data_IF_416436710531
#
_entry.id   IF_416436710531
#
_cell.length_a   1.000
_cell.length_b   1.000
_cell.length_c   1.000
_cell.angle_alpha   90.00
_cell.angle_beta   90.00
_cell.angle_gamma   90.00
#
_symmetry.space_group_name_H-M   'P 1'
#
loop_
_entity.id
_entity.type
_entity.pdbx_description
1 polymer ?
#
# COMPACT_ATOMS: atom_id res chain seq x y z
N UNK A 1 50.16 1.68 2.67
CA UNK A 1 50.01 2.57 1.70
C UNK A 1 48.75 3.44 2.62
N UNK A 2 49.16 4.80 2.93
CA UNK A 2 47.65 5.31 3.96
C UNK A 2 46.41 5.33 2.94
N UNK A 3 45.54 4.98 3.99
CA UNK A 3 43.80 5.35 3.56
C UNK A 3 43.66 6.08 2.16
N UNK A 4 43.71 7.41 2.52
CA UNK A 4 43.49 8.38 1.33
C UNK A 4 43.79 8.49 0.30
N UNK A 5 45.04 7.79 0.25
CA UNK A 5 46.06 7.45 -1.42
C UNK A 5 44.84 6.42 -1.84
N UNK A 6 44.88 5.31 -1.45
CA UNK A 6 44.30 4.05 -1.57
C UNK A 6 42.87 4.39 -2.05
N UNK A 7 42.34 5.06 -1.61
CA UNK A 7 40.57 5.26 -2.21
C UNK A 7 40.48 6.12 -3.18
N UNK A 8 41.93 7.59 -3.12
CA UNK A 8 42.27 8.43 -4.66
C UNK A 8 42.21 7.43 -6.05
N UNK A 9 43.05 6.81 -5.80
CA UNK A 9 43.40 5.53 -6.41
C UNK A 9 42.30 4.56 -6.70
N UNK A 10 41.76 4.20 -6.21
CA UNK A 10 40.23 3.31 -6.45
C UNK A 10 39.48 4.16 -7.50
N UNK A 11 39.24 5.84 -6.67
CA UNK A 11 38.27 6.10 -7.84
C UNK A 11 38.62 6.90 -8.80
N UNK A 12 39.81 7.22 -9.07
CA UNK A 12 40.10 7.01 -10.65
C UNK A 12 39.97 5.57 -11.37
N UNK A 13 40.13 4.20 -11.02
CA UNK A 13 40.21 3.72 -11.48
C UNK A 13 39.10 3.35 -12.01
N UNK A 14 38.13 3.17 -11.07
CA UNK A 14 36.64 2.82 -10.77
C UNK A 14 35.99 3.86 -12.41
N UNK A 15 36.76 5.32 -12.25
CA UNK A 15 36.00 6.11 -13.25
C UNK A 15 36.01 6.00 -14.56
N UNK A 16 37.34 5.69 -14.53
CA UNK A 16 38.05 5.43 -16.14
C UNK A 16 37.50 3.52 -16.53
N UNK A 17 38.05 2.96 -15.42
CA UNK A 17 37.20 1.16 -16.09
C UNK A 17 35.87 1.09 -15.95
N UNK A 18 35.29 1.26 -14.84
CA UNK A 18 34.08 0.72 -14.23
C UNK A 18 32.68 1.24 -14.24
N UNK A 19 32.59 2.91 -14.23
CA UNK A 19 31.60 3.54 -14.34
C UNK A 19 30.99 3.89 -15.70
N UNK A 20 31.55 3.84 -16.86
CA UNK A 20 30.83 3.80 -17.77
C UNK A 20 29.66 2.14 -18.22
N UNK A 21 30.26 1.34 -17.65
CA UNK A 21 29.92 0.18 -18.22
C UNK A 21 29.06 -0.37 -16.76
N UNK A 22 29.02 0.57 -16.05
CA UNK A 22 28.00 -0.05 -14.64
C UNK A 22 27.66 1.41 -13.90
N UNK A 23 26.60 1.57 -14.12
CA UNK A 23 26.34 3.27 -13.60
C UNK A 23 25.62 2.76 -11.98
N UNK A 24 26.43 3.85 -11.05
CA UNK A 24 25.97 3.67 -9.77
C UNK A 24 26.45 4.80 -8.54
N UNK A 25 26.33 4.86 -7.53
CA UNK A 25 26.19 6.09 -6.65
C UNK A 25 27.07 6.28 -6.36
N UNK A 26 27.54 5.07 -5.35
CA UNK A 26 29.30 5.41 -5.03
C UNK A 26 29.55 3.47 -4.82
N UNK A 27 30.82 3.17 -4.13
CA UNK A 27 31.73 1.79 -4.53
C UNK A 27 32.51 1.39 -3.22
N UNK A 28 32.32 0.46 -2.64
CA UNK A 28 33.38 0.53 -1.23
C UNK A 28 34.49 -0.95 -1.16
N UNK A 29 35.69 -0.98 -1.38
CA UNK A 29 36.60 -1.97 -1.30
C UNK A 29 36.47 -2.38 0.24
N UNK A 30 36.40 -3.77 0.00
CA UNK A 30 36.29 -4.07 1.35
C UNK A 30 38.06 -4.78 1.11
N UNK A 31 38.55 -4.75 2.40
CA UNK A 31 40.00 -5.12 2.46
C UNK A 31 40.33 -6.44 3.87
N UNK A 32 41.12 -7.16 3.80
CA UNK A 32 41.18 -8.27 4.68
C UNK A 32 42.42 -7.74 5.39
N UNK A 33 42.93 -6.83 5.04
CA UNK A 33 43.97 -6.14 5.58
C UNK A 33 43.75 -4.28 6.23
N UNK A 34 44.36 -3.87 7.15
CA UNK A 34 44.52 -2.26 7.00
C UNK A 34 45.49 -1.92 6.26
N UNK A 35 44.79 -0.41 6.02
CA UNK A 35 46.05 0.54 4.84
C UNK A 35 46.40 1.61 5.93
N UNK A 36 47.48 1.18 6.51
CA UNK A 36 48.01 2.40 7.46
C UNK A 36 47.78 2.12 9.09
N UNK A 37 47.18 3.20 9.40
CA UNK A 37 46.56 2.78 10.60
C UNK A 37 45.11 3.14 10.32
N UNK A 38 44.30 3.28 9.48
CA UNK A 38 43.00 3.31 9.51
C UNK A 38 42.05 2.16 9.10
N UNK A 39 41.01 2.13 9.90
CA UNK A 39 39.97 0.49 9.23
C UNK A 39 39.23 1.14 8.44
N UNK A 40 38.90 2.49 7.88
CA UNK A 40 37.83 3.16 6.89
C UNK A 40 38.51 4.00 6.03
N UNK A 41 38.33 4.58 5.23
CA UNK A 41 38.34 5.89 4.70
C UNK A 41 37.31 6.08 3.60
N UNK A 42 36.75 7.36 3.38
CA UNK A 42 35.85 8.09 2.29
C UNK A 42 36.20 9.37 2.12
N UNK A 43 36.25 9.39 0.58
CA UNK A 43 36.09 10.93 0.25
C UNK A 43 35.00 11.31 0.77
N UNK A 44 35.13 12.37 1.59
CA UNK A 44 34.15 13.45 2.13
C UNK A 44 33.24 13.77 1.15
N UNK A 45 31.80 14.04 1.33
CA UNK A 45 30.60 13.81 0.31
C UNK A 45 30.92 14.10 -1.08
N UNK A 46 31.69 12.95 -1.30
CA UNK A 46 32.12 12.10 -2.66
C UNK A 46 30.98 11.54 -3.20
N UNK A 47 29.76 11.29 -2.44
CA UNK A 47 29.05 10.39 -3.09
C UNK A 47 28.22 10.78 -4.30
N UNK A 48 27.96 10.02 -5.40
CA UNK A 48 27.27 10.12 -7.00
C UNK A 48 28.41 10.72 -7.88
N UNK A 49 29.72 11.40 -7.38
CA UNK A 49 30.50 11.45 -8.07
C UNK A 49 31.33 9.97 -8.49
N UNK A 50 31.95 10.25 -9.77
CA UNK A 50 32.16 9.03 -10.69
C UNK A 50 33.48 8.30 -10.07
N UNK A 51 34.21 9.79 -9.42
CA UNK A 51 35.80 9.16 -8.89
C UNK A 51 35.99 9.39 -7.52
N UNK A 52 35.11 10.27 -6.91
CA UNK A 52 34.91 10.66 -5.53
C UNK A 52 33.66 10.03 -4.92
N UNK A 53 32.94 9.17 -5.13
CA UNK A 53 32.28 7.93 -4.79
C UNK A 53 33.09 6.56 -4.48
N UNK A 54 33.58 6.69 -3.74
CA UNK A 54 34.89 5.89 -3.13
C UNK A 54 35.16 5.76 -1.95
N UNK A 55 35.26 4.74 -0.72
CA UNK A 55 35.59 4.26 0.13
C UNK A 55 36.49 2.48 0.31
N UNK A 56 36.49 2.94 1.50
CA UNK A 56 37.20 1.61 1.64
C UNK A 56 36.90 1.18 3.22
N UNK A 57 36.66 -0.37 3.76
CA UNK A 57 36.23 -1.03 4.49
C UNK A 57 37.46 -1.75 5.11
N UNK A 58 38.18 -1.85 6.28
CA UNK A 58 38.79 -3.46 6.42
C UNK A 58 37.62 -4.04 6.60
N UNK A 59 37.86 -5.21 6.83
CA UNK A 59 36.68 -6.27 7.49
C UNK A 59 38.07 -7.37 8.13
N UNK A 60 37.13 -7.93 9.80
CA UNK A 60 38.20 -8.41 10.68
C UNK A 60 37.64 -10.11 9.93
N UNK A 61 38.01 -11.06 9.88
CA UNK A 61 37.89 -12.46 9.63
C UNK A 61 36.00 -12.46 10.91
N UNK A 62 35.01 -12.82 10.48
CA UNK A 62 33.99 -13.39 10.81
C UNK A 62 33.01 -12.04 12.01
N UNK A 63 33.37 -10.76 11.84
CA UNK A 63 32.72 -9.80 12.59
C UNK A 63 31.88 -9.28 11.41
N UNK A 64 30.97 -9.48 10.43
CA UNK A 64 29.89 -9.09 9.63
C UNK A 64 29.19 -7.62 10.17
N UNK A 65 28.94 -8.04 11.39
CA UNK A 65 27.84 -6.54 12.05
C UNK A 65 28.99 -5.53 12.11
N UNK A 66 30.50 -5.74 12.42
CA UNK A 66 31.09 -4.67 12.64
C UNK A 66 31.77 -3.79 11.47
N UNK A 67 31.83 -4.69 10.58
CA UNK A 67 31.93 -4.44 8.97
C UNK A 67 31.14 -3.90 8.66
N UNK A 68 29.18 -3.94 8.64
CA UNK A 68 28.62 -3.52 8.43
C UNK A 68 27.81 -1.77 9.14
N UNK A 69 28.35 -2.01 10.49
CA UNK A 69 28.08 -0.55 11.22
C UNK A 69 29.74 0.68 10.95
N UNK A 70 31.06 0.01 10.67
CA UNK A 70 31.82 0.61 9.97
C UNK A 70 31.92 1.37 8.61
N UNK A 71 31.08 0.43 7.57
CA UNK A 71 30.79 0.79 5.85
C UNK A 71 29.72 1.85 6.15
N UNK A 72 29.08 1.60 6.94
CA UNK A 72 27.58 2.47 7.23
C UNK A 72 27.87 3.90 7.81
N UNK A 73 29.35 4.30 8.51
CA UNK A 73 30.35 5.17 8.78
C UNK A 73 31.05 5.93 7.84
N UNK A 74 31.46 4.95 7.25
CA UNK A 74 32.19 5.50 6.04
C UNK A 74 31.46 5.53 5.03
N UNK A 75 30.24 5.34 4.79
CA UNK A 75 29.46 5.66 3.51
C UNK A 75 29.05 7.59 4.37
N UNK A 76 28.64 7.40 5.64
CA UNK A 76 28.04 8.90 6.57
C UNK A 76 29.04 9.74 5.84
N UNK A 77 30.50 9.47 6.10
CA UNK A 77 31.17 10.75 4.87
C UNK A 77 31.19 11.04 3.92
N UNK A 78 30.87 10.04 3.08
CA UNK A 78 30.77 9.99 1.34
C UNK A 78 29.66 10.97 1.43
N UNK A 79 28.63 10.41 2.17
CA UNK A 79 27.37 11.53 2.24
C UNK A 79 27.55 13.05 3.00
N UNK A 80 29.05 13.36 3.63
CA UNK A 80 29.04 14.61 3.64
C UNK A 80 28.81 14.46 5.38
N UNK A 81 28.80 14.15 6.02
CA UNK A 81 28.39 13.24 7.16
C UNK A 81 30.05 13.74 8.04
N UNK A 82 30.01 14.56 9.04
CA UNK A 82 31.41 14.81 10.20
C UNK A 82 30.73 13.99 11.30
N UNK A 83 31.95 13.80 12.13
CA UNK A 83 31.62 12.97 12.96
C UNK A 83 30.93 14.04 14.60
N UNK A 84 29.93 12.87 15.02
CA UNK A 84 29.25 13.40 16.17
C UNK A 84 30.20 14.42 17.44
N UNK A 85 29.67 15.72 17.50
CA UNK A 85 30.34 16.86 18.54
C UNK A 85 29.62 16.79 20.02
N UNK A 86 29.98 17.76 21.00
CA UNK A 86 29.09 18.11 21.65
C UNK A 86 27.44 18.40 21.65
N UNK A 87 26.72 17.46 22.14
CA UNK A 87 25.00 18.22 21.39
C UNK A 87 24.33 17.33 20.82
N UNK A 88 25.58 16.38 19.99
CA UNK A 88 24.66 15.10 19.26
C UNK A 88 24.13 13.90 20.27
N UNK A 89 22.91 13.66 20.35
CA UNK A 89 22.78 12.46 20.46
C UNK A 89 21.84 11.53 19.57
N UNK A 90 21.90 10.05 19.85
CA UNK A 90 20.97 8.96 19.37
C UNK A 90 20.40 8.50 20.60
N UNK A 91 18.59 7.53 19.88
CA UNK A 91 18.27 6.89 20.57
C UNK A 91 18.98 5.88 21.42
N UNK A 92 19.03 5.16 22.29
CA UNK A 92 19.28 3.94 23.21
C UNK A 92 20.58 3.76 23.04
N UNK A 93 21.69 4.50 22.57
CA UNK A 93 22.82 4.25 22.77
C UNK A 93 23.74 5.66 23.30
N UNK A 94 24.72 5.34 23.89
CA UNK A 94 25.51 6.36 24.15
C UNK A 94 26.65 7.19 23.20
N UNK A 95 26.90 6.05 22.48
CA UNK A 95 27.91 6.57 21.11
C UNK A 95 27.06 6.66 19.67
N UNK A 96 26.90 6.89 18.38
CA UNK A 96 26.06 7.34 17.51
C UNK A 96 26.94 6.68 16.21
N UNK A 97 26.13 6.64 15.27
CA UNK A 97 27.31 5.95 14.17
C UNK A 97 28.22 6.73 13.63
N UNK A 98 28.16 7.99 13.73
CA UNK A 98 28.81 9.33 13.16
C UNK A 98 29.98 9.37 14.64
N UNK A 99 30.11 8.71 15.94
CA UNK A 99 31.42 8.52 16.69
C UNK A 99 32.62 8.81 16.12
N UNK A 100 33.47 9.24 16.29
CA UNK A 100 35.01 9.90 15.80
C UNK A 100 36.16 7.94 15.89
N UNK A 101 35.68 7.75 16.74
CA UNK A 101 36.16 6.10 16.62
C UNK A 101 34.90 5.37 16.54
N UNK A 102 34.73 4.80 15.06
CA UNK A 102 33.79 3.23 14.71
C UNK A 102 33.77 2.43 15.97
N UNK A 103 32.71 1.68 16.09
CA UNK A 103 32.57 0.29 16.45
C UNK A 103 31.04 0.07 16.44
N UNK A 104 30.87 -0.56 16.93
CA UNK A 104 29.33 -1.60 17.01
C UNK A 104 27.73 -0.44 16.91
N UNK A 105 27.61 0.91 16.69
CA UNK A 105 26.66 2.02 16.44
C UNK A 105 26.31 1.65 15.36
N UNK A 106 24.89 1.46 15.75
CA UNK A 106 23.72 1.09 14.71
C UNK A 106 22.81 2.52 14.28
N UNK A 107 23.00 3.48 14.98
CA UNK A 107 22.03 4.81 15.45
C UNK A 107 22.44 5.60 14.97
N UNK A 108 22.27 6.52 13.99
CA UNK A 108 22.47 7.58 13.61
C UNK A 108 22.49 9.28 14.66
N UNK A 109 23.08 9.94 15.00
CA UNK A 109 22.84 11.20 15.61
C UNK A 109 21.38 12.25 15.50
N UNK A 110 20.69 13.07 16.20
CA UNK A 110 20.03 13.82 15.61
C UNK A 110 20.80 14.92 14.10
N UNK A 111 22.25 14.88 14.48
CA UNK A 111 22.92 16.21 14.02
C UNK A 111 23.24 15.51 12.88
N UNK A 112 23.48 14.02 12.83
CA UNK A 112 23.89 13.17 11.55
C UNK A 112 22.23 13.33 10.39
N UNK A 113 21.34 13.85 11.22
CA UNK A 113 19.60 13.53 10.86
C UNK A 113 19.69 14.85 10.05
N UNK A 114 20.13 16.04 10.54
CA UNK A 114 20.21 17.44 9.68
C UNK A 114 20.93 17.76 8.71
N UNK A 115 21.96 16.89 8.79
CA UNK A 115 22.55 17.28 7.08
C UNK A 115 21.92 16.37 6.44
N UNK A 116 21.71 14.89 6.87
CA UNK A 116 21.42 13.92 5.63
C UNK A 116 19.78 14.68 5.17
N UNK A 117 18.84 15.40 5.83
CA UNK A 117 17.93 16.01 5.54
C UNK A 117 18.02 17.06 4.85
N UNK A 118 19.39 17.71 4.79
CA UNK A 118 19.22 19.18 4.13
C UNK A 118 19.98 18.79 2.86
N UNK A 119 20.72 17.22 2.79
CA UNK A 119 21.34 17.11 1.23
C UNK A 119 20.36 16.31 0.90
N UNK A 120 18.99 15.60 1.23
CA UNK A 120 17.78 15.08 0.86
C UNK A 120 17.25 16.34 0.17
N UNK A 121 17.01 17.42 0.82
CA UNK A 121 16.37 18.70 0.36
C UNK A 121 16.59 19.84 -0.37
N UNK A 122 18.41 19.55 -0.88
CA UNK A 122 19.16 20.21 -1.73
C UNK A 122 19.44 19.30 -2.94
N UNK A 123 20.17 19.77 -3.90
CA UNK A 123 20.55 18.76 -4.67
C UNK A 123 21.25 17.82 -4.83
N UNK A 124 20.83 16.76 -4.83
CA UNK A 124 21.57 15.36 -5.21
C UNK A 124 21.76 15.21 -6.99
N UNK A 125 22.80 14.57 -7.08
CA UNK A 125 23.13 13.91 -8.58
C UNK A 125 22.34 13.06 -8.84
N UNK A 126 22.04 12.24 -8.07
CA UNK A 126 22.08 10.53 -7.81
C UNK A 126 20.91 9.87 -6.93
N UNK A 127 20.71 10.00 -5.88
CA UNK A 127 20.62 9.23 -5.07
C UNK A 127 18.68 9.76 -4.65
N UNK A 128 18.37 10.41 -5.74
CA UNK A 128 16.59 10.80 -6.17
C UNK A 128 16.45 9.69 -7.18
N UNK A 129 16.82 9.12 -7.87
CA UNK A 129 17.09 8.30 -8.44
C UNK A 129 16.42 7.26 -8.04
N UNK A 130 15.06 6.81 -8.56
CA UNK A 130 14.22 5.78 -8.55
C UNK A 130 15.25 4.28 -8.79
N UNK A 131 15.55 3.39 -7.60
CA UNK A 131 16.15 2.63 -7.99
C UNK A 131 16.18 1.23 -9.16
N UNK A 132 17.03 1.68 -9.86
CA UNK A 132 16.36 0.49 -10.94
C UNK A 132 16.88 -0.84 -10.95
N UNK A 133 16.33 -1.76 -10.54
CA UNK A 133 16.82 -2.95 -9.86
C UNK A 133 17.44 -3.56 -11.58
N UNK A 134 19.05 -4.13 -11.21
CA UNK A 134 19.88 -4.47 -12.08
C UNK A 134 19.06 -5.98 -12.79
N UNK A 135 18.13 -5.62 -13.94
CA UNK A 135 17.62 -7.03 -14.29
C UNK A 135 19.08 -7.96 -15.10
N UNK A 136 19.87 -7.16 -15.54
CA UNK A 136 21.00 -7.86 -16.60
C UNK A 136 21.92 -8.26 -15.52
N UNK A 137 22.36 -8.18 -14.04
CA UNK A 137 22.93 -8.90 -13.66
C UNK A 137 22.39 -9.92 -11.90
N UNK A 138 22.65 -10.86 -12.48
CA UNK A 138 22.17 -11.85 -10.97
C UNK A 138 22.78 -11.48 -10.03
N UNK A 139 22.68 -10.24 -9.21
CA UNK A 139 23.47 -10.05 -8.30
C UNK A 139 22.66 -10.17 -7.37
N UNK A 140 21.18 -10.66 -7.47
CA UNK A 140 20.80 -11.30 -6.56
C UNK A 140 21.27 -12.92 -6.64
N UNK A 141 22.60 -13.37 -6.17
CA UNK A 141 22.44 -14.95 -6.08
C UNK A 141 21.15 -15.53 -5.91
N UNK A 142 21.17 -17.07 -6.94
CA UNK A 142 19.65 -17.37 -6.90
C UNK A 142 19.59 -18.11 -5.66
N UNK A 143 19.10 -17.27 -4.17
CA UNK A 143 18.99 -17.31 -3.43
C UNK A 143 17.70 -18.40 -2.72
N UNK A 144 17.96 -20.02 -3.29
CA UNK A 144 16.68 -20.60 -2.66
C UNK A 144 16.00 -20.56 -1.16
N UNK A 145 15.09 -19.81 -1.02
CA UNK A 145 14.52 -19.29 -0.20
C UNK A 145 13.88 -17.93 0.52
N UNK A 146 13.80 -17.04 -0.84
CA UNK A 146 13.81 -15.72 -1.28
C UNK A 146 12.17 -15.54 -1.50
N UNK A 147 11.76 -16.49 -1.51
CA UNK A 147 10.08 -16.34 -2.02
C UNK A 147 10.44 -15.91 -3.46
N UNK A 148 11.09 -15.92 -4.12
CA UNK A 148 10.59 -15.15 -5.80
C UNK A 148 11.13 -16.21 -6.20
N UNK A 149 9.96 -17.09 -7.32
CA UNK A 149 10.37 -18.29 -8.14
C UNK A 149 11.26 -17.32 -9.47
N UNK A 150 12.92 -17.54 -9.24
CA UNK A 150 13.83 -17.52 -10.79
C UNK A 150 13.68 -18.01 -11.72
N UNK A 151 13.90 -17.71 -12.64
CA UNK A 151 14.17 -18.55 -14.54
C UNK A 151 14.69 -19.99 -14.11
N UNK A 152 15.44 -20.79 -12.65
CA UNK A 152 15.43 -21.76 -12.58
C UNK A 152 15.00 -22.74 -11.72
N UNK A 153 13.87 -22.15 -11.75
CA UNK A 153 13.14 -22.90 -10.07
C UNK A 153 11.82 -23.00 -10.22
N UNK A 154 11.21 -24.15 -10.20
CA UNK A 154 10.01 -24.78 -9.93
C UNK A 154 9.05 -23.98 -9.41
N UNK A 155 9.62 -23.72 -8.02
CA UNK A 155 8.97 -23.31 -6.71
C UNK A 155 9.96 -22.38 -6.08
N UNK A 156 8.96 -21.20 -5.26
CA UNK A 156 9.95 -20.93 -4.05
C UNK A 156 9.12 -21.00 -2.61
N UNK A 157 9.76 -21.85 -1.77
CA UNK A 157 8.44 -21.77 -0.75
C UNK A 157 9.57 -20.91 0.99
N UNK A 158 10.59 -20.22 0.34
CA UNK A 158 11.27 -19.26 1.58
C UNK A 158 12.02 -20.24 2.38
N UNK A 159 12.19 -20.14 3.63
CA UNK A 159 13.19 -20.22 4.30
C UNK A 159 12.95 -21.85 4.22
N UNK A 160 13.89 -22.25 5.14
CA UNK A 160 13.79 -23.70 5.50
C UNK A 160 12.83 -24.68 5.86
N UNK A 161 12.36 -23.16 6.79
CA UNK A 161 11.38 -23.88 7.53
C UNK A 161 9.95 -23.59 7.14
N UNK A 162 9.75 -22.37 6.16
CA UNK A 162 8.52 -22.12 5.75
C UNK A 162 8.67 -23.63 4.67
N UNK A 163 9.67 -24.19 3.99
CA UNK A 163 9.61 -25.36 3.40
C UNK A 163 9.21 -26.20 3.74
N UNK A 164 9.51 -26.70 4.91
CA UNK A 164 9.57 -27.48 5.84
C UNK A 164 7.26 -27.76 6.04
N UNK A 165 7.05 -26.64 6.21
CA UNK A 165 5.70 -26.87 5.96
C UNK A 165 5.02 -26.73 4.53
N UNK A 166 5.55 -26.30 3.42
CA UNK A 166 4.88 -26.87 2.24
C UNK A 166 5.12 -28.37 1.63
N UNK A 167 3.95 -28.33 1.19
CA UNK A 167 3.96 -29.95 0.57
C UNK A 167 4.37 -30.01 -0.91
N UNK A 168 4.28 -28.80 -1.52
CA UNK A 168 3.95 -28.67 -2.97
C UNK A 168 5.36 -28.72 -3.70
N UNK A 169 6.42 -28.06 -2.63
CA UNK A 169 7.93 -27.25 -2.87
C UNK A 169 8.80 -27.48 -2.13
N UNK A 170 9.91 -28.33 -2.15
CA UNK A 170 11.30 -28.88 -1.65
C UNK A 170 11.74 -28.09 -1.45
N UNK A 171 12.96 -28.25 -0.56
CA UNK A 171 13.96 -27.46 0.03
C UNK A 171 15.35 -26.91 -1.17
N UNK A 172 14.84 -27.60 -2.25
CA UNK A 172 15.66 -27.30 -3.90
C UNK A 172 14.86 -27.06 -4.61
N UNK A 173 14.01 -26.04 -4.19
CA UNK A 173 13.44 -25.15 -5.44
C UNK A 173 13.11 -25.85 -6.70
N UNK A 174 12.33 -26.93 -6.21
CA UNK A 174 11.78 -28.32 -7.14
C UNK A 174 10.24 -28.30 -6.36
N UNK A 175 9.59 -29.00 -7.58
CA UNK A 175 8.35 -28.91 -7.20
C UNK A 175 8.00 -30.56 -6.53
N UNK A 176 7.56 -30.92 -5.70
CA UNK A 176 7.21 -32.37 -4.97
C UNK A 176 6.57 -33.46 -5.64
N UNK A 177 7.00 -34.58 -5.84
CA UNK A 177 6.43 -35.40 -6.32
C UNK A 177 4.66 -35.74 -6.85
N UNK A 178 4.89 -35.06 -7.85
CA UNK A 178 3.18 -35.19 -8.27
C UNK A 178 2.32 -33.69 -8.20
N UNK A 179 3.06 -32.53 -7.85
CA UNK A 179 2.99 -31.60 -7.38
C UNK A 179 2.65 -31.20 -8.97
N UNK A 180 2.16 -30.20 -9.29
CA UNK A 180 1.71 -29.04 -10.75
C UNK A 180 2.06 -27.90 -10.22
N UNK A 181 1.92 -27.20 -9.19
CA UNK A 181 1.58 -26.10 -8.82
C UNK A 181 1.81 -25.64 -7.50
N UNK A 182 2.74 -24.18 -7.04
CA UNK A 182 2.62 -24.35 -5.83
C UNK A 182 2.30 -22.78 -5.01
N UNK A 183 2.23 -21.62 -5.66
CA UNK A 183 2.36 -19.91 -5.23
C UNK A 183 1.18 -19.61 -5.40
N UNK A 184 0.66 -19.60 -6.66
CA UNK A 184 -0.09 -18.87 -7.05
C UNK A 184 -2.10 -19.45 -6.85
N UNK A 185 -2.71 -18.14 -6.59
CA UNK A 185 -4.33 -18.42 -6.58
C UNK A 185 -5.02 -19.25 -6.48
N UNK A 186 -4.71 -19.78 -7.93
CA UNK A 186 -5.37 -21.06 -8.21
C UNK A 186 -4.69 -22.32 -8.28
N UNK A 187 -3.52 -22.16 -7.72
CA UNK A 187 -3.10 -23.16 -6.68
C UNK A 187 -3.53 -24.02 -5.63
N UNK A 188 -4.47 -25.18 -5.65
CA UNK A 188 -5.28 -25.51 -4.44
C UNK A 188 -4.42 -26.90 -4.26
N UNK A 189 -3.97 -27.46 -3.22
CA UNK A 189 -3.36 -28.59 -2.56
C UNK A 189 -2.09 -29.11 -4.28
N UNK A 190 -1.54 -28.49 -4.30
CA UNK A 190 -0.62 -28.60 -5.20
C UNK A 190 -1.19 -28.75 -7.03
N UNK A 191 -2.30 -28.65 -6.97
CA UNK A 191 -2.99 -29.01 -8.37
C UNK A 191 -3.42 -27.52 -8.53
N UNK A 192 -4.21 -27.34 -10.09
CA UNK A 192 -4.82 -26.28 -10.57
C UNK A 192 -6.15 -26.32 -9.92
N UNK A 193 -6.61 -25.43 -9.42
CA UNK A 193 -8.08 -24.93 -8.89
C UNK A 193 -8.94 -25.27 -10.07
N UNK A 194 -10.57 -26.21 -9.79
CA UNK A 194 -10.94 -26.43 -10.58
C UNK A 194 -11.74 -25.18 -11.45
N UNK A 195 -12.07 -24.88 -12.65
CA UNK A 195 -12.50 -24.05 -13.38
C UNK A 195 -13.70 -23.71 -12.95
N UNK A 196 -14.09 -21.83 -12.47
CA UNK A 196 -14.84 -21.34 -11.59
C UNK A 196 -14.84 -21.06 -10.39
N UNK A 197 -13.71 -21.58 -9.73
CA UNK A 197 -12.96 -21.27 -8.27
C UNK A 197 -13.21 -19.68 -8.43
N UNK A 198 -13.33 -19.01 -7.49
CA UNK A 198 -12.92 -17.55 -7.58
C UNK A 198 -11.60 -17.33 -6.73
N UNK A 199 -10.55 -16.87 -7.85
CA UNK A 199 -9.30 -16.76 -7.03
C UNK A 199 -9.28 -15.40 -6.88
N UNK A 200 -9.70 -13.78 -6.98
CA UNK A 200 -9.93 -13.05 -6.71
C UNK A 200 -11.73 -12.42 -6.86
N UNK A 201 -11.80 -12.43 -5.53
CA UNK A 201 -13.23 -11.32 -5.17
C UNK A 201 -13.64 -9.61 -5.27
N UNK A 202 -14.37 -9.56 -5.51
CA UNK A 202 -14.98 -7.98 -5.75
C UNK A 202 -14.51 -7.11 -4.36
N UNK A 203 -13.29 -6.28 -5.11
CA UNK A 203 -12.83 -5.13 -3.58
C UNK A 203 -13.94 -3.75 -3.51
N UNK A 204 -14.59 -3.83 -4.34
CA UNK A 204 -15.76 -2.94 -4.94
C UNK A 204 -16.57 -2.87 -5.53
N UNK A 205 -17.54 -1.79 -5.57
CA UNK A 205 -18.67 -1.78 -6.26
C UNK A 205 -18.29 -1.70 -8.00
N UNK A 206 -16.75 -1.27 -8.06
CA UNK A 206 -15.87 -0.83 -9.60
C UNK A 206 -15.25 -1.83 -10.02
N UNK A 207 -15.07 -2.76 -8.94
CA UNK A 207 -14.09 -4.00 -9.55
C UNK A 207 -14.72 -5.30 -9.73
N UNK A 208 -14.40 -6.30 -10.60
CA UNK A 208 -15.14 -7.63 -11.05
C UNK A 208 -14.38 -9.01 -10.36
N UNK A 209 -14.99 -9.85 -10.32
CA UNK A 209 -14.19 -11.17 -9.99
C UNK A 209 -13.81 -12.05 -11.07
N UNK A 210 -12.58 -12.72 -10.52
CA UNK A 210 -11.94 -13.42 -11.46
C UNK A 210 -12.14 -14.55 -10.92
N UNK A 211 -11.77 -15.71 -11.62
CA UNK A 211 -11.67 -17.13 -11.71
C UNK A 211 -10.64 -18.09 -12.24
N UNK A 212 -10.31 -19.12 -11.46
CA UNK A 212 -9.46 -19.94 -12.34
C UNK A 212 -10.06 -20.55 -13.21
N UNK A 213 -9.38 -20.75 -14.43
CA UNK A 213 -9.17 -21.25 -15.94
C UNK A 213 -9.30 -22.84 -15.40
N UNK A 214 -8.94 -23.45 -14.34
CA UNK A 214 -8.18 -24.66 -14.20
C UNK A 214 -6.92 -25.37 -15.35
N UNK A 215 -5.93 -24.52 -15.47
CA UNK A 215 -4.89 -25.05 -16.53
C UNK A 215 -3.87 -24.30 -16.00
N UNK A 216 -3.73 -22.78 -15.06
CA UNK A 216 -2.53 -22.03 -14.53
C UNK A 216 -2.41 -21.96 -13.10
N UNK A 217 -1.94 -21.97 -12.42
CA UNK A 217 -1.20 -21.53 -10.94
C UNK A 217 -1.93 -20.02 -10.79
N UNK A 218 -1.43 -18.81 -12.15
CA UNK A 218 -2.30 -17.65 -11.89
C UNK A 218 -3.46 -17.25 -11.88
N UNK A 219 -4.14 -16.59 -10.75
CA UNK A 219 -5.19 -15.84 -11.50
C UNK A 219 -5.35 -15.03 -12.88
N UNK A 220 -6.54 -14.98 -13.78
CA UNK A 220 -6.36 -13.90 -14.85
C UNK A 220 -6.21 -12.16 -14.04
N UNK A 221 -5.57 -11.55 -14.71
CA UNK A 221 -5.48 -10.49 -14.64
C UNK A 221 -6.67 -9.30 -13.93
N UNK A 222 -6.63 -8.78 -13.14
CA UNK A 222 -7.13 -7.99 -12.81
C UNK A 222 -8.08 -7.22 -13.50
N UNK A 223 -9.46 -7.32 -13.54
CA UNK A 223 -10.61 -6.90 -14.37
C UNK A 223 -10.99 -6.08 -14.19
N UNK A 224 -11.59 -4.48 -13.88
CA UNK A 224 -12.30 -3.73 -13.16
C UNK A 224 -13.47 -3.12 -13.81
N UNK A 225 -14.61 -2.48 -13.41
CA UNK A 225 -15.51 -1.75 -14.44
C UNK A 225 -14.94 -0.58 -14.97
N UNK A 226 -15.48 -0.39 -16.12
CA UNK A 226 -14.51 0.80 -17.23
C UNK A 226 -14.62 2.29 -16.11
N UNK A 227 -13.79 2.68 -16.65
CA UNK A 227 -13.45 3.99 -16.34
C UNK A 227 -14.20 5.10 -16.44
N UNK A 228 -14.69 5.59 -15.09
CA UNK A 228 -15.74 6.85 -15.28
C UNK A 228 -17.07 6.50 -14.71
N UNK A 229 -17.19 4.91 -15.14
CA UNK A 229 -18.31 4.68 -14.87
C UNK A 229 -19.04 5.29 -13.50
N UNK A 230 -20.49 6.40 -13.47
CA UNK A 230 -21.26 6.54 -12.49
C UNK A 230 -21.17 5.26 -11.34
N UNK A 231 -20.72 5.52 -9.91
CA UNK A 231 -20.42 5.04 -8.74
C UNK A 231 -21.63 5.32 -7.89
N UNK A 232 -21.26 6.81 -7.13
CA UNK A 232 -21.95 7.37 -6.47
C UNK A 232 -22.63 8.48 -7.18
N UNK A 233 -23.00 9.65 -5.76
CA UNK A 233 -23.68 11.03 -6.10
C UNK A 233 -22.56 11.78 -6.77
N UNK A 234 -21.22 11.61 -6.04
CA UNK A 234 -20.19 12.39 -5.74
C UNK A 234 -18.96 11.72 -6.52
N UNK A 235 -19.22 10.64 -6.83
CA UNK A 235 -17.70 9.50 -7.68
C UNK A 235 -18.13 8.88 -8.81
N UNK A 236 -17.19 8.53 -9.55
CA UNK A 236 -16.99 7.69 -10.40
C UNK A 236 -16.32 6.49 -10.43
N UNK A 237 -16.13 5.35 -10.73
CA UNK A 237 -15.13 4.54 -11.40
C UNK A 237 -14.23 4.71 -11.44
N UNK A 238 -12.74 4.64 -11.23
CA UNK A 238 -11.62 4.77 -11.66
C UNK A 238 -10.62 3.55 -11.46
N UNK A 239 -10.22 3.15 -11.84
CA UNK A 239 -8.94 1.73 -12.07
C UNK A 239 -9.76 0.91 -10.46
N UNK A 240 -11.19 0.84 -11.04
CA UNK A 240 -11.55 -0.50 -9.95
C UNK A 240 -12.31 0.21 -8.51
N UNK A 241 -11.68 1.95 -8.35
CA UNK A 241 -12.11 2.18 -7.26
C UNK A 241 -13.29 3.15 -6.79
N UNK A 242 -13.98 3.05 -6.33
CA UNK A 242 -15.29 4.18 -5.90
C UNK A 242 -15.19 4.79 -4.85
N UNK A 243 -14.27 5.79 -4.52
CA UNK A 243 -14.71 6.50 -3.45
C UNK A 243 -14.24 8.08 -3.63
N UNK A 244 -15.02 9.19 -2.50
CA UNK A 244 -15.02 9.83 -1.97
C UNK A 244 -14.36 10.82 -1.25
N UNK A 245 -13.98 12.30 -1.00
CA UNK A 245 -13.25 12.89 0.11
C UNK A 245 -13.39 12.27 1.49
N UNK A 246 -14.63 12.44 1.67
CA UNK A 246 -15.30 11.97 2.95
C UNK A 246 -15.09 10.44 3.35
N UNK A 247 -15.40 9.37 2.27
CA UNK A 247 -14.90 8.09 2.11
C UNK A 247 -13.84 7.93 2.76
N UNK A 248 -12.67 8.64 1.69
CA UNK A 248 -11.03 8.37 1.63
C UNK A 248 -10.76 9.07 3.40
N UNK A 249 -11.64 10.09 3.76
CA UNK A 249 -10.89 10.56 4.59
C UNK A 249 -11.73 9.47 6.34
N UNK A 250 -12.31 8.88 6.09
CA UNK A 250 -12.84 8.15 7.34
C UNK A 250 -12.10 6.64 6.63
N UNK A 251 -11.61 6.28 5.65
CA UNK A 251 -10.81 5.47 5.89
C UNK A 251 -9.21 5.53 6.32
N UNK A 252 -8.81 6.71 6.18
CA UNK A 252 -7.41 7.41 6.24
C UNK A 252 -7.49 7.34 7.94
N UNK A 253 -8.52 8.02 8.57
CA UNK A 253 -8.42 8.76 10.00
C UNK A 253 -9.61 8.03 10.89
N UNK A 254 -10.34 7.42 10.20
CA UNK A 254 -11.65 7.03 11.14
C UNK A 254 -12.69 6.91 11.20
N UNK A 255 -13.80 6.53 11.55
CA UNK A 255 -15.06 6.76 11.80
C UNK A 255 -15.97 8.10 11.96
N UNK A 256 -16.74 8.89 11.11
CA UNK A 256 -16.64 10.26 11.66
C UNK A 256 -16.06 11.19 11.58
N UNK A 257 -15.12 11.00 10.41
CA UNK A 257 -13.65 11.90 10.28
C UNK A 257 -14.65 12.40 8.83
N UNK A 258 -14.97 14.01 8.54
CA UNK A 258 -15.32 14.07 6.88
C UNK A 258 -14.19 15.12 6.22
N UNK A 259 -14.90 15.18 4.89
CA UNK A 259 -13.54 16.32 4.07
C UNK A 259 -13.62 17.33 4.83
N UNK A 260 -12.42 18.25 4.19
CA UNK A 260 -12.39 19.52 4.99
C UNK A 260 -13.16 20.76 4.12
N UNK A 261 -13.38 22.14 4.77
CA UNK A 261 -13.89 23.07 3.84
C UNK A 261 -13.33 23.49 2.65
N UNK A 262 -13.66 23.88 1.97
CA UNK A 262 -12.64 24.62 0.48
C UNK A 262 -11.57 25.50 0.89
N UNK A 263 -12.04 25.62 2.19
CA UNK A 263 -10.83 27.36 2.63
C UNK A 263 -9.07 25.91 2.18
N UNK A 264 -9.10 25.03 2.73
CA UNK A 264 -8.55 24.17 3.08
C UNK A 264 -7.75 23.95 1.94
N UNK A 265 -8.27 23.22 1.07
CA UNK A 265 -7.77 23.13 -0.55
C UNK A 265 -7.23 24.32 -0.98
N UNK A 266 -8.40 25.65 -1.20
CA UNK A 266 -8.24 26.43 -1.77
C UNK A 266 -6.93 27.31 -1.75
N UNK A 267 -6.42 27.40 -0.20
CA UNK A 267 -5.25 28.31 0.23
C UNK A 267 -3.99 27.27 0.46
N UNK A 268 -4.24 25.90 0.33
CA UNK A 268 -2.94 24.86 0.74
C UNK A 268 -2.29 24.71 -0.23
N UNK A 269 -3.02 23.98 -0.95
CA UNK A 269 -3.26 23.50 -2.05
C UNK A 269 -2.48 24.20 -3.05
N UNK A 270 -2.37 25.21 -3.41
CA UNK A 270 -2.12 26.50 -4.43
C UNK A 270 -0.69 26.37 -3.96
N UNK A 271 0.02 26.33 -2.89
CA UNK A 271 1.44 26.67 -2.05
C UNK A 271 2.36 25.95 -2.74
N UNK A 272 2.03 25.06 -3.12
CA UNK A 272 2.90 23.56 -3.88
C UNK A 272 4.40 23.59 -2.60
N UNK A 273 3.88 23.41 -0.83
CA UNK A 273 4.71 22.82 -0.03
C UNK A 273 4.31 21.23 0.20
N UNK A 274 4.91 20.44 1.58
CA UNK A 274 4.70 19.76 1.99
C UNK A 274 3.26 19.78 2.38
N UNK A 275 2.88 20.48 2.98
CA UNK A 275 1.41 20.68 3.56
C UNK A 275 0.13 20.60 2.46
N UNK A 276 -0.02 21.44 1.08
CA UNK A 276 -0.63 21.56 0.20
C UNK A 276 0.12 21.64 -1.22
N UNK A 277 -0.18 20.88 -1.93
CA UNK A 277 0.24 20.78 -3.59
C UNK A 277 -0.48 19.76 -4.20
N UNK A 278 -0.12 19.88 -5.32
CA UNK A 278 -0.94 19.09 -6.62
C UNK A 278 0.19 17.34 -6.60
N UNK A 279 0.89 16.99 -5.51
CA UNK A 279 1.24 15.94 -5.92
C UNK A 279 2.95 16.19 -5.88
N UNK A 280 3.69 14.83 -5.80
CA UNK A 280 5.23 15.23 -5.93
C UNK A 280 5.94 15.29 -7.22
N UNK A 281 6.98 16.02 -7.78
CA UNK A 281 7.23 15.47 -8.89
C UNK A 281 9.18 15.17 -8.68
N UNK A 282 9.46 13.80 -9.32
CA UNK A 282 10.84 14.27 -9.65
C UNK A 282 11.67 15.08 -10.33
N UNK A 283 12.51 16.05 -9.44
CA UNK A 283 13.04 17.10 -10.29
C UNK A 283 14.48 16.50 -9.97
N UNK A 284 15.61 16.97 -10.43
CA UNK A 284 16.88 17.15 -10.26
C UNK A 284 17.32 17.68 -8.75
N UNK A 285 17.51 16.88 -7.94
CA UNK A 285 17.79 17.24 -6.96
C UNK A 285 16.73 16.86 -5.48
N UNK A 286 16.07 16.47 -6.10
CA UNK A 286 15.24 15.08 -5.12
C UNK A 286 13.39 15.32 -5.52
N UNK A 287 12.48 14.28 -5.17
CA UNK A 287 11.18 14.80 -4.81
C UNK A 287 10.69 15.98 -4.50
N UNK A 288 10.39 16.97 -5.38
CA UNK A 288 9.58 18.49 -5.05
C UNK A 288 8.06 18.27 -5.38
N UNK A 289 7.24 18.95 -3.93
CA UNK A 289 6.34 18.87 -4.14
C UNK A 289 5.60 20.33 -4.89
N UNK A 290 4.79 20.42 -5.64
CA UNK A 290 4.23 21.16 -6.73
C UNK A 290 3.18 21.82 -6.16
N UNK A 291 2.69 23.11 -7.24
CA UNK A 291 1.38 23.70 -6.58
C UNK A 291 0.01 23.51 -7.56
N UNK A 292 -0.71 23.61 -6.75
CA UNK A 292 -1.90 23.04 -7.93
C UNK A 292 -2.34 24.60 -8.93
N UNK A 293 -2.85 24.24 -10.03
CA UNK A 293 -3.89 24.83 -10.23
C UNK A 293 -5.20 25.44 -10.06
N UNK A 294 -5.74 26.73 -10.44
CA UNK A 294 -6.92 27.33 -9.54
C UNK A 294 -7.91 26.31 -9.50
N UNK A 295 -8.30 25.33 -10.85
CA UNK A 295 -9.12 24.10 -10.92
C UNK A 295 -8.88 23.47 -10.24
N UNK A 296 -7.80 22.83 -10.45
CA UNK A 296 -7.21 21.79 -9.55
C UNK A 296 -7.11 21.31 -8.56
N UNK A 297 -7.04 22.41 -7.53
CA UNK A 297 -7.24 22.64 -6.08
C UNK A 297 -7.80 21.34 -5.40
N UNK A 298 -8.71 20.47 -5.34
CA UNK A 298 -9.44 19.86 -5.25
C UNK A 298 -9.38 18.20 -5.71
N UNK A 299 -8.18 18.28 -6.28
CA UNK A 299 -7.67 16.96 -6.78
C UNK A 299 -6.35 17.07 -6.27
N UNK A 300 -5.75 18.05 -5.51
CA UNK A 300 -4.43 17.75 -4.78
C UNK A 300 -4.47 17.25 -3.58
N UNK A 301 -3.81 17.67 -2.35
CA UNK A 301 -3.32 16.85 -1.29
C UNK A 301 -5.29 16.99 -0.61
N UNK A 302 -5.16 15.61 0.09
CA UNK A 302 -6.46 15.74 0.92
C UNK A 302 -6.38 16.48 2.33
N UNK A 303 -7.52 16.88 2.42
CA UNK A 303 -7.78 17.90 4.10
C UNK A 303 -9.00 17.67 4.17
N UNK A 304 -8.88 16.75 5.48
CA UNK A 304 -10.18 16.21 6.51
C UNK A 304 -10.22 17.22 7.69
N UNK A 305 -12.04 16.98 8.09
CA UNK A 305 -12.12 17.48 9.51
C UNK A 305 -12.55 16.48 10.41
N UNK A 306 -12.60 17.27 11.61
CA UNK A 306 -13.14 16.26 12.91
C UNK A 306 -12.33 15.45 13.25
N UNK A 307 -11.17 15.34 12.95
CA UNK A 307 -9.75 13.79 13.10
C UNK A 307 -10.41 14.20 15.35
N UNK A 308 -10.51 13.38 15.36
CA UNK A 308 -10.26 13.06 17.06
C UNK A 308 -9.33 12.48 17.84
N UNK A 309 -8.84 11.52 16.76
CA UNK A 309 -7.67 10.80 17.35
C UNK A 309 -6.57 10.44 16.23
N UNK A 310 -5.16 11.06 16.54
CA UNK A 310 -4.00 10.60 15.40
C UNK A 310 -3.67 9.60 15.20
N UNK A 311 -4.00 8.72 13.92
CA UNK A 311 -4.33 7.20 14.17
C UNK A 311 -2.20 6.75 14.40
N UNK A 312 -1.66 5.71 14.63
CA UNK A 312 -0.81 4.80 14.44
C UNK A 312 -0.34 5.15 13.16
N UNK A 313 0.12 6.00 12.55
CA UNK A 313 1.25 6.12 10.93
C UNK A 313 1.90 4.68 11.25
N UNK A 314 2.06 4.08 10.09
CA UNK A 314 3.18 3.09 10.09
C UNK A 314 4.87 4.21 9.49
N UNK A 315 5.74 3.56 9.42
CA UNK A 315 6.77 3.80 9.34
C UNK A 315 7.25 5.29 8.39
N UNK A 316 7.62 5.67 8.54
CA UNK A 316 8.18 7.62 7.87
C UNK A 316 6.71 8.56 7.40
N UNK A 317 5.45 8.27 8.11
CA UNK A 317 4.03 8.60 7.92
C UNK A 317 4.22 10.06 9.29
N UNK A 318 3.49 11.26 8.45
CA UNK A 318 3.75 12.25 9.14
C UNK A 318 2.10 13.02 8.81
N UNK A 319 1.76 13.70 9.59
CA UNK A 319 0.44 14.35 9.96
C UNK A 319 0.73 15.76 10.25
N UNK A 320 -0.25 16.54 9.62
CA UNK A 320 -0.21 17.93 9.74
C UNK A 320 -1.96 18.11 9.81
N UNK A 321 -1.81 19.30 11.14
CA UNK A 321 -2.90 19.77 11.80
C UNK A 321 -2.52 21.52 11.37
N UNK A 322 -3.24 22.10 10.56
CA UNK A 322 -3.44 23.65 10.24
C UNK A 322 -4.57 24.59 10.27
N UNK A 323 -4.16 25.61 10.83
CA UNK A 323 -5.45 26.42 10.66
C UNK A 323 -5.60 27.40 10.19
N UNK A 324 -6.39 27.42 9.19
CA UNK A 324 -6.66 28.37 7.87
C UNK A 324 -7.55 29.24 8.21
N UNK A 325 -6.93 30.50 8.01
CA UNK A 325 -8.02 31.49 9.00
C UNK A 325 -8.75 31.77 7.18
N UNK A 326 -10.22 31.89 7.11
CA UNK A 326 -11.08 32.03 6.06
C UNK A 326 -12.27 33.14 6.80
N UNK A 327 -13.61 32.56 6.36
CA UNK A 327 -14.69 33.52 7.12
C UNK A 327 -14.82 33.15 8.64
N UNK A 328 -14.29 31.76 8.90
CA UNK A 328 -14.17 31.38 10.13
C UNK A 328 -12.92 30.52 9.94
N UNK A 329 -12.20 30.05 11.19
CA UNK A 329 -11.23 29.59 11.56
C UNK A 329 -11.30 27.91 11.04
N UNK A 330 -10.95 27.59 10.33
CA UNK A 330 -11.17 26.12 9.57
C UNK A 330 -9.68 24.91 10.50
N UNK A 331 -10.08 23.50 10.69
CA UNK A 331 -9.02 23.22 10.84
C UNK A 331 -8.33 21.99 9.59
N UNK A 332 -7.70 21.80 9.36
CA UNK A 332 -7.18 20.90 7.78
C UNK A 332 -6.01 19.94 8.34
N UNK A 333 -6.75 19.23 8.82
CA UNK A 333 -5.77 17.66 9.16
C UNK A 333 -5.89 16.90 7.70
N UNK A 334 -4.33 16.55 7.42
CA UNK A 334 -3.72 15.82 6.71
C UNK A 334 -2.62 14.82 6.39
N UNK A 335 -2.12 14.10 5.19
CA UNK A 335 -0.58 14.02 5.69
C UNK A 335 -0.16 14.68 5.16
N UNK A 336 1.22 14.81 5.32
CA UNK A 336 2.84 15.41 4.90
C UNK A 336 3.09 15.03 3.75
N UNK A 337 3.53 15.40 2.75
CA UNK A 337 4.41 14.90 1.68
C UNK A 337 5.84 14.95 1.99
N UNK A 338 6.44 13.54 2.04
CA UNK A 338 7.43 13.85 2.53
C UNK A 338 8.71 12.69 1.55
N UNK A 339 9.89 13.01 1.59
CA UNK A 339 10.93 12.43 0.45
C UNK A 339 11.12 10.95 1.34
N UNK A 340 11.71 9.91 0.32
CA UNK A 340 12.35 9.07 0.37
C UNK A 340 11.95 7.58 0.46
N UNK A 341 10.14 7.27 0.53
CA UNK A 341 9.43 6.20 -0.10
C UNK A 341 8.27 6.55 -0.69
N UNK A 342 7.81 5.22 -1.39
CA UNK A 342 6.52 5.63 -2.45
C UNK A 342 5.95 6.73 -1.84
N UNK A 343 5.80 7.94 -2.92
CA UNK A 343 4.87 8.65 -2.40
C UNK A 343 3.64 7.86 -1.74
N UNK A 344 3.19 8.38 -0.41
CA UNK A 344 1.76 8.10 -0.15
C UNK A 344 0.83 8.24 -0.96
N UNK A 345 0.80 8.23 -1.98
CA UNK A 345 -0.53 8.24 -2.71
C UNK A 345 -1.64 8.67 -2.04
N UNK A 346 -1.85 7.47 -0.98
CA UNK A 346 -2.68 7.93 -0.07
C UNK A 346 -3.20 8.97 0.79
N UNK A 347 -2.31 9.98 0.45
CA UNK A 347 -2.77 11.35 0.86
C UNK A 347 -2.88 12.36 -0.07
N UNK A 348 -3.36 12.06 -1.03
CA UNK A 348 -3.29 12.63 -2.52
C UNK A 348 -5.27 12.11 -2.24
N UNK A 349 -6.01 13.13 -3.11
CA UNK A 349 -7.56 12.95 -3.42
C UNK A 349 -7.22 11.78 -4.88
N UNK A 350 -7.84 10.74 -3.91
CA UNK A 350 -8.18 9.59 -5.64
C UNK A 350 -8.90 9.84 -6.33
N UNK A 351 -8.23 9.27 -7.42
CA UNK A 351 -9.33 9.46 -9.06
C UNK A 351 -10.53 9.25 -8.61
N UNK A 352 -11.79 9.59 -9.71
CA UNK A 352 -12.54 9.39 -9.53
C UNK A 352 -13.92 10.34 -8.64
N UNK A 353 -13.30 10.91 -7.40
CA UNK A 353 -13.69 11.77 -6.62
C UNK A 353 -14.38 13.24 -7.49
N UNK A 354 -15.49 13.42 -7.05
CA UNK A 354 -16.14 15.05 -7.50
C UNK A 354 -15.09 15.80 -7.01
N UNK A 355 -14.54 16.98 -8.12
CA UNK A 355 -13.59 18.05 -8.18
C UNK A 355 -15.11 19.37 -8.28
N UNK A 356 -16.16 18.98 -8.84
CA UNK A 356 -16.77 20.06 -9.31
C UNK A 356 -17.80 19.41 -10.23
N UNK A 357 -18.67 20.85 -10.68
CA UNK A 357 -20.01 20.20 -10.97
C UNK A 357 -19.92 19.24 -12.66
N UNK A 358 -20.10 18.28 -12.29
CA UNK A 358 -19.35 17.28 -13.83
C UNK A 358 -18.63 16.98 -13.83
N UNK A 359 -17.72 17.34 -13.07
CA UNK A 359 -16.07 16.71 -12.53
C UNK A 359 -15.43 16.12 -11.45
N UNK A 360 -14.60 15.38 -12.09
CA UNK A 360 -13.38 14.36 -11.29
C UNK A 360 -12.30 14.73 -12.02
N UNK A 361 -11.55 14.32 -10.26
CA UNK A 361 -10.20 14.00 -9.96
C UNK A 361 -9.46 12.99 -11.44
N UNK A 362 -8.60 12.85 -11.93
CA UNK A 362 -7.66 12.02 -12.64
C UNK A 362 -6.57 12.96 -12.76
N UNK A 363 -5.66 11.97 -12.24
CA UNK A 363 -3.73 12.31 -12.17
C UNK A 363 -4.04 13.44 -11.58
N UNK A 364 -4.73 13.55 -10.52
CA UNK A 364 -4.58 15.35 -10.05
C UNK A 364 -5.10 16.28 -10.74
N UNK A 365 -5.63 16.08 -11.76
CA UNK A 365 -6.39 17.82 -12.39
C UNK A 365 -7.63 17.47 -12.03
N UNK A 366 -8.54 18.11 -12.42
CA UNK A 366 -10.18 18.50 -12.28
C UNK A 366 -10.47 18.23 -13.54
N UNK A 367 -10.71 16.80 -14.09
CA UNK A 367 -11.20 16.36 -15.70
C UNK A 367 -12.92 16.44 -15.62
N UNK A 368 -13.49 17.19 -16.75
CA UNK A 368 -14.72 16.44 -16.92
C UNK A 368 -15.61 15.49 -17.35
N UNK A 369 -16.18 14.96 -17.00
CA UNK A 369 -16.82 14.00 -17.29
C UNK A 369 -16.13 13.42 -18.68
N UNK A 370 -17.17 14.65 -19.69
CA UNK A 370 -17.06 13.95 -21.27
C UNK A 370 -15.43 13.63 -21.58
N UNK A 371 -14.38 14.29 -20.98
CA UNK A 371 -13.16 14.08 -20.94
C UNK A 371 -12.25 12.91 -20.33
N UNK A 372 -13.21 12.15 -19.76
CA UNK A 372 -12.71 10.99 -19.15
C UNK A 372 -12.75 9.52 -20.02
N UNK A 373 -12.79 9.75 -21.33
CA UNK A 373 -12.90 8.93 -22.40
C UNK A 373 -13.26 7.39 -22.30
N UNK A 374 -14.83 8.04 -22.10
CA UNK A 374 -15.76 6.34 -22.02
C UNK A 374 -15.55 5.93 -23.79
N UNK A 375 -15.00 4.69 -23.56
CA UNK A 375 -15.29 4.21 -24.93
C UNK A 375 -16.68 3.21 -25.32
N UNK A 376 -16.76 2.39 -23.98
CA UNK A 376 -18.20 1.47 -24.24
C UNK A 376 -19.39 1.44 -23.65
N UNK A 377 -20.11 1.89 -24.63
CA UNK A 377 -21.83 2.11 -24.41
C UNK A 377 -22.28 0.32 -23.81
N UNK A 378 -22.92 0.84 -23.12
CA UNK A 378 -23.74 -0.49 -22.17
C UNK A 378 -24.63 -1.14 -23.21
N UNK A 379 -24.93 -0.33 -24.66
CA UNK A 379 -25.72 -1.03 -25.56
C UNK A 379 -24.52 -2.23 -26.53
N UNK A 380 -23.52 -2.19 -26.18
CA UNK A 380 -22.41 -3.23 -26.62
C UNK A 380 -22.36 -3.97 -26.04
N UNK A 381 -22.84 -4.55 -24.93
CA UNK A 381 -23.54 -5.52 -23.48
C UNK A 381 -24.68 -6.08 -23.76
N UNK A 382 -25.58 -5.65 -24.72
CA UNK A 382 -26.70 -5.29 -24.70
C UNK A 382 -27.89 -5.75 -23.33
N UNK A 383 -27.54 -4.25 -22.86
CA UNK A 383 -27.92 -3.97 -21.49
C UNK A 383 -27.91 -5.26 -20.04
N UNK A 384 -27.50 -6.13 -20.80
CA UNK A 384 -27.14 -7.82 -19.82
C UNK A 384 -25.09 -7.86 -19.35
N UNK A 385 -25.18 -6.77 -19.47
CA UNK A 385 -23.21 -6.45 -18.67
C UNK A 385 -22.89 -5.33 -18.25
N UNK A 386 -22.01 -5.07 -18.19
CA UNK A 386 -20.80 -3.94 -18.06
C UNK A 386 -19.59 -3.91 -18.37
N UNK A 387 -19.13 -2.81 -19.15
CA UNK A 387 -17.80 -3.23 -20.17
C UNK A 387 -16.69 -3.31 -19.06
N UNK A 388 -15.69 -4.01 -18.95
CA UNK A 388 -14.38 -3.73 -18.21
C UNK A 388 -13.33 -3.09 -18.80
N UNK A 389 -12.32 -2.86 -18.08
CA UNK A 389 -11.05 -2.31 -18.48
C UNK A 389 -10.41 -2.50 -19.57
N UNK A 390 -11.20 -3.78 -19.71
CA UNK A 390 -10.03 -3.40 -21.53
C UNK A 390 -11.15 -4.06 -22.67
N UNK A 391 -12.31 -3.04 -22.54
CA UNK A 391 -13.46 -2.80 -23.51
C UNK A 391 -14.58 -3.91 -23.58
N UNK A 392 -14.00 -5.12 -23.30
CA UNK A 392 -14.91 -6.54 -22.88
C UNK A 392 -16.07 -5.89 -22.17
N UNK A 393 -17.11 -7.25 -23.01
CA UNK A 393 -17.77 -7.17 -21.86
C UNK A 393 -17.94 -8.01 -20.49
N UNK A 394 -18.40 -8.03 -19.37
CA UNK A 394 -18.82 -8.60 -18.29
C UNK A 394 -19.93 -8.54 -17.86
N UNK A 395 -20.33 -10.22 -18.43
CA UNK A 395 -21.98 -10.11 -18.25
C UNK A 395 -22.45 -10.45 -16.72
N UNK A 396 -24.07 -10.87 -16.60
CA UNK A 396 -24.64 -10.90 -15.87
C UNK A 396 -24.60 -12.64 -15.74
N UNK A 397 -25.03 -12.92 -15.01
CA UNK A 397 -25.80 -14.13 -14.55
C UNK A 397 -26.59 -14.53 -15.60
N UNK A 398 -26.79 -15.88 -16.04
CA UNK A 398 -27.57 -15.90 -17.72
C UNK A 398 -27.23 -15.65 -18.86
N UNK A 399 -26.04 -14.94 -18.86
CA UNK A 399 -25.59 -14.10 -19.92
C UNK A 399 -23.90 -14.80 -20.32
N UNK A 400 -23.81 -14.84 -21.40
CA UNK A 400 -22.41 -15.39 -21.75
C UNK A 400 -21.69 -14.14 -22.52
N UNK A 401 -20.24 -13.69 -22.51
CA UNK A 401 -19.69 -13.17 -22.89
C UNK A 401 -19.32 -13.83 -24.71
N UNK A 402 -18.83 -13.07 -25.59
CA UNK A 402 -18.50 -11.41 -25.77
C UNK A 402 -19.43 -10.32 -26.05
N UNK A 403 -20.65 -10.43 -25.98
CA UNK A 403 -21.66 -9.33 -25.85
C UNK A 403 -23.04 -9.63 -25.34
N UNK A 404 -23.11 -10.64 -24.61
CA UNK A 404 -24.21 -11.07 -23.35
C UNK A 404 -25.17 -11.36 -24.19
N UNK A 405 -25.75 -11.06 -25.19
CA UNK A 405 -26.68 -11.71 -26.18
C UNK A 405 -27.47 -12.83 -25.92
N UNK A 406 -26.12 -14.14 -25.93
CA UNK A 406 -26.47 -15.86 -25.32
C UNK A 406 -26.62 -16.00 -24.01
N UNK A 407 -27.25 -16.90 -23.99
CA UNK A 407 -27.36 -17.37 -22.40
C UNK A 407 -26.56 -18.53 -21.96
N UNK A 408 -25.73 -17.79 -20.34
CA UNK A 408 -24.43 -18.72 -20.05
C UNK A 408 -24.23 -18.36 -18.64
N UNK A 409 -23.21 -18.67 -18.39
CA UNK A 409 -23.04 -18.65 -17.04
C UNK A 409 -22.59 -16.89 -16.16
N UNK A 410 -22.45 -15.92 -17.15
CA UNK A 410 -21.64 -15.01 -16.36
C UNK A 410 -20.26 -14.66 -16.92
N UNK A 411 -19.69 -13.41 -16.37
CA UNK A 411 -18.23 -13.58 -16.48
C UNK A 411 -18.20 -12.51 -17.56
N UNK A 412 -16.53 -12.75 -17.79
CA UNK A 412 -15.96 -11.75 -19.06
C UNK A 412 -14.90 -12.72 -19.55
N UNK A 413 -14.67 -12.45 -20.97
CA UNK A 413 -13.58 -13.03 -21.75
C UNK A 413 -12.05 -13.05 -21.00
N UNK A 414 -11.87 -12.10 -20.33
CA UNK A 414 -10.86 -11.56 -19.70
C UNK A 414 -11.05 -11.93 -17.85
N UNK A 415 -11.83 -12.39 -17.32
CA UNK A 415 -11.83 -12.92 -16.20
C UNK A 415 -11.85 -14.60 -15.71
N UNK A 416 -12.04 -15.53 -16.69
CA UNK A 416 -11.93 -16.87 -16.64
C UNK A 416 -13.68 -17.56 -16.76
N UNK A 417 -14.08 -18.43 -16.58
CA UNK A 417 -15.39 -19.63 -16.31
C UNK A 417 -15.64 -18.98 -14.90
N UNK A 418 -17.11 -18.34 -14.69
CA UNK A 418 -17.78 -18.55 -13.74
C UNK A 418 -17.88 -19.73 -12.87
N UNK A 419 -18.19 -20.04 -11.74
CA UNK A 419 -18.82 -21.14 -11.86
C UNK A 419 -20.88 -22.09 -11.81
N UNK A 420 -20.45 -23.07 -12.24
CA UNK A 420 -21.61 -23.41 -12.55
C UNK A 420 -22.90 -23.55 -11.46
N UNK A 421 -22.90 -23.36 -10.51
CA UNK A 421 -23.75 -23.40 -9.48
C UNK A 421 -23.56 -22.12 -8.69
N UNK A 422 -24.15 -21.02 -8.20
CA UNK A 422 -24.28 -19.85 -7.07
C UNK A 422 -24.03 -20.64 -5.88
N UNK A 423 -23.28 -20.81 -5.18
CA UNK A 423 -23.74 -20.87 -3.58
C UNK A 423 -24.73 -19.38 -3.56
N UNK A 424 -26.03 -19.34 -2.96
CA UNK A 424 -26.96 -18.65 -2.57
C UNK A 424 -26.10 -18.62 -1.08
N UNK A 425 -26.32 -17.64 -0.86
CA UNK A 425 -25.43 -17.25 0.61
C UNK A 425 -27.16 -16.82 0.84
N UNK A 426 -27.71 -18.22 1.15
CA UNK A 426 -28.81 -17.89 2.54
C UNK A 426 -28.28 -17.56 3.64
N UNK A 427 -27.98 -16.45 3.78
CA UNK A 427 -27.59 -15.67 5.19
C UNK A 427 -28.80 -16.18 5.92
N UNK A 428 -28.17 -17.56 7.04
CA UNK A 428 -28.51 -17.93 8.02
C UNK A 428 -28.66 -17.05 9.15
N UNK A 429 -29.70 -16.02 9.02
CA UNK A 429 -30.13 -15.20 10.55
C UNK A 429 -29.84 -16.30 11.53
N UNK A 430 -28.82 -16.62 12.30
CA UNK A 430 -28.38 -16.98 13.49
C UNK A 430 -29.14 -15.99 14.46
N UNK A 431 -30.44 -16.28 14.82
CA UNK A 431 -31.28 -15.16 16.08
C UNK A 431 -30.54 -16.33 17.17
N UNK A 432 -29.55 -15.07 17.62
CA UNK A 432 -29.63 -15.67 19.35
C UNK A 432 -30.64 -15.16 20.16
N UNK A 433 -31.42 -16.19 20.41
CA UNK A 433 -32.62 -15.89 21.21
C UNK A 433 -32.17 -16.20 23.00
N UNK A 434 -32.05 -15.14 23.34
CA UNK A 434 -31.60 -14.68 24.88
C UNK A 434 -32.64 -15.46 25.76
N UNK A 435 -32.40 -17.20 25.93
CA UNK A 435 -32.86 -17.61 26.78
C UNK A 435 -33.71 -17.02 28.11
N UNK A 436 -33.45 -16.02 28.71
CA UNK A 436 -33.69 -15.36 29.74
C UNK A 436 -35.42 -14.79 29.39
N UNK A 437 -35.03 -14.07 28.33
CA UNK A 437 -35.79 -13.17 27.66
C UNK A 437 -37.35 -14.25 27.28
N UNK A 438 -37.21 -15.56 26.66
CA UNK A 438 -37.93 -16.21 26.21
C UNK A 438 -38.80 -16.81 27.55
N UNK A 439 -37.91 -17.41 28.74
CA UNK A 439 -38.71 -17.64 30.06
C UNK A 439 -39.38 -16.75 30.71
N UNK A 440 -39.08 -15.35 30.40
CA UNK A 440 -39.85 -14.49 30.49
C UNK A 440 -40.99 -13.84 30.04
N UNK A 441 -41.39 -14.21 29.06
CA UNK A 441 -42.24 -14.34 28.28
C UNK A 441 -43.01 -15.19 28.37
N UNK A 442 -42.84 -17.06 28.26
CA UNK A 442 -43.73 -17.69 28.49
C UNK A 442 -44.28 -17.63 30.27
N UNK A 443 -42.89 -17.20 31.14
CA UNK A 443 -44.44 -16.85 32.68
C UNK A 443 -44.91 -15.60 32.83
N UNK A 444 -44.79 -14.67 31.68
CA UNK A 444 -45.76 -13.52 31.23
C UNK A 444 -47.22 -13.91 30.79
N UNK A 445 -47.17 -14.87 29.68
CA UNK A 445 -48.04 -15.54 29.05
C UNK A 445 -48.72 -16.65 29.78
N UNK A 446 -48.44 -17.59 30.85
CA UNK A 446 -48.87 -18.27 31.97
C UNK A 446 -49.30 -17.32 33.13
N UNK A 447 -48.73 -16.29 33.12
CA UNK A 447 -48.87 -15.16 34.38
C UNK A 447 -50.78 -14.80 34.22
N UNK A 448 -50.94 -14.42 32.72
CA UNK A 448 -52.15 -13.75 32.17
C UNK A 448 -52.98 -15.08 32.02
N UNK A 449 -53.02 -16.17 31.44
CA UNK A 449 -53.90 -16.95 31.56
C UNK A 449 -54.28 -17.34 32.58
N UNK A 450 -53.32 -17.66 34.15
CA UNK A 450 -53.95 -17.49 35.04
C UNK A 450 -54.76 -16.78 35.63
N UNK A 451 -54.85 -15.22 34.93
CA UNK A 451 -55.31 -14.17 35.57
C UNK A 451 -56.63 -13.98 34.83
N UNK A 452 -57.01 -14.78 33.51
CA UNK A 452 -58.26 -14.49 32.85
C UNK A 452 -59.10 -15.84 33.36
N UNK A 453 -58.38 -17.16 33.73
CA UNK A 453 -58.63 -18.29 34.13
C UNK A 453 -59.39 -18.09 35.80
N UNK A 454 -58.60 -17.81 36.50
CA UNK A 454 -58.95 -17.03 38.07
C UNK A 454 -59.69 -16.02 37.62
N UNK A 455 -60.05 -15.07 36.73
CA UNK A 455 -61.18 -14.31 36.30
C UNK A 455 -62.65 -15.03 36.13
N UNK A 456 -62.49 -16.10 35.32
CA UNK A 456 -63.68 -17.30 35.47
C UNK A 456 -64.08 -17.56 36.26
N UNK A 457 -63.15 -18.25 37.66
CA UNK A 457 -63.81 -18.68 38.53
C UNK A 457 -64.74 -18.11 39.26
N UNK A 458 -64.03 -16.73 39.49
CA UNK A 458 -64.28 -15.69 40.81
C UNK A 458 -65.87 -15.42 39.56
N UNK A 459 -65.81 -14.75 38.54
CA UNK A 459 -67.16 -14.34 38.17
C UNK A 459 -68.55 -15.82 37.91
N UNK A 460 -68.25 -16.86 38.17
CA UNK A 460 -68.75 -17.99 37.90
C UNK A 460 -69.14 -18.28 39.77
N UNK A 461 -69.05 -17.77 40.67
CA UNK A 461 -69.45 -17.84 42.53
C UNK A 461 -70.33 -16.35 42.52
N UNK A 462 -70.20 -15.27 41.81
CA UNK A 462 -70.83 -13.74 42.00
C UNK A 462 -72.06 -13.95 41.19
N UNK A 463 -72.27 -14.82 40.33
CA UNK A 463 -73.64 -15.49 39.32
C UNK A 463 -74.48 -16.47 40.24
N UNK A 464 -73.85 -17.00 41.33
CA UNK A 464 -74.42 -18.09 42.04
C UNK A 464 -74.80 -17.36 43.54
N UNK A 465 -74.25 -16.32 43.62
CA UNK A 465 -75.21 -15.05 45.36
C UNK A 465 -75.33 -14.42 44.97
N UNK A 466 -76.12 -14.43 43.17
CA UNK A 466 -77.52 -13.37 42.70
C UNK A 466 -78.52 -14.36 42.50
N UNK A 467 -78.45 -15.49 42.33
CA UNK A 467 -79.79 -16.61 42.74
C UNK A 467 -80.09 -17.31 43.73
N UNK A 468 -79.89 -16.47 45.04
CA UNK A 468 -80.46 -16.15 46.23
C UNK A 468 -81.20 -15.14 46.89
N UNK A 469 -81.55 -14.44 46.50
CA UNK A 469 -82.59 -13.93 46.88
C UNK A 469 -83.59 -13.48 46.31
#
# INVERSE_FOLDING_TARGET
MPGHVAVELFGVWKYHNLYSEISHDTSVVFTSNRLGNSECYASFDGICNPNWGAMFVYIMRYHLFRGACVTAHALGHNMGLTHDSVGCYCFRRTNCLMAPVPDLNDMMSNCSYEIIQRKFNQWDPCLSAPNVPYTNFPYVAPHFGDKIKNQREECDCGSLKDCASDRCCETSCTLSLGSVCNTGLCCHKCKYAAPGVVCRDLGGICDLPEYCDGKKEECPNDVYIQDGTPCSAVSVCIRGNCSDRDMQCQALFGYQVKDGSPACYQKLNRIGNRFGNCGVILQRGGSRPFPCEEDDVFCGMLHCSSVSHIPSGGEHTTFCNILVHDIKEEKCFGYEAHQGTDLPEMGLVVDGATCGPGSYCLKRNCTFYQDLHFECDLKTCNYKGVCNNKKHCHCLHEWQPPTCELRGKGGSIDSGPPPDKQYRIAGSILVNTNRALVLICIHYILFVVLLLFGGFSQGRERERAHTME
#
